data_IF_715074373002
#
_entry.id   IF_715074373002
#
_cell.length_a   1.000
_cell.length_b   1.000
_cell.length_c   1.000
_cell.angle_alpha   90.00
_cell.angle_beta   90.00
_cell.angle_gamma   90.00
#
_symmetry.space_group_name_H-M   'P 1'
#
loop_
_entity.id
_entity.type
_entity.pdbx_description
1 polymer ?
#
# COMPACT_ATOMS: atom_id res chain seq x y z
N UNK A 1 45.59 5.93 -13.61
CA UNK A 1 46.01 6.62 -12.44
C UNK A 1 46.62 5.78 -11.20
N UNK A 2 47.25 6.22 -10.28
CA UNK A 2 47.90 5.17 -9.24
C UNK A 2 46.78 5.49 -7.98
N UNK A 3 47.72 4.35 -7.12
CA UNK A 3 46.70 4.69 -5.70
C UNK A 3 47.40 5.99 -5.23
N UNK A 4 48.69 6.52 -5.31
CA UNK A 4 48.84 8.26 -4.30
C UNK A 4 47.83 9.07 -5.07
N UNK A 5 47.25 9.11 -6.00
CA UNK A 5 46.07 10.04 -6.49
C UNK A 5 45.35 9.83 -6.37
N UNK A 6 44.41 8.47 -6.08
CA UNK A 6 43.01 8.30 -5.66
C UNK A 6 42.65 7.91 -3.82
N UNK A 7 43.67 6.99 -3.65
CA UNK A 7 43.94 7.39 -2.17
C UNK A 7 42.95 8.80 -1.45
N UNK A 8 43.76 9.88 -2.13
CA UNK A 8 43.43 11.15 -0.79
C UNK A 8 41.47 11.94 -1.35
N UNK A 9 41.50 11.21 -2.76
CA UNK A 9 40.52 11.68 -3.47
C UNK A 9 38.90 11.11 -3.20
N UNK A 10 39.33 9.94 -2.06
CA UNK A 10 38.05 8.95 -2.21
C UNK A 10 36.83 9.88 -1.27
N UNK A 11 37.28 10.60 -0.41
CA UNK A 11 36.03 10.65 0.42
C UNK A 11 35.25 12.06 -0.41
N UNK A 12 35.99 12.90 -1.24
CA UNK A 12 35.72 13.76 -2.24
C UNK A 12 34.78 13.29 -3.39
N UNK A 13 35.03 12.44 -4.19
CA UNK A 13 34.47 11.29 -4.91
C UNK A 13 33.08 10.48 -3.96
N UNK A 14 33.58 10.00 -2.99
CA UNK A 14 31.98 9.95 -1.59
C UNK A 14 30.85 10.80 -2.02
N UNK A 15 31.58 12.05 -2.02
CA UNK A 15 30.09 12.72 -1.68
C UNK A 15 29.87 13.26 -2.83
N UNK A 16 30.49 12.95 -3.99
CA UNK A 16 30.23 13.61 -5.41
C UNK A 16 30.94 14.93 -5.64
N UNK A 17 31.98 15.63 -4.55
CA UNK A 17 32.20 16.50 -5.12
C UNK A 17 33.90 16.35 -5.58
N UNK A 18 33.50 15.84 -7.05
CA UNK A 18 34.79 15.59 -8.09
C UNK A 18 33.97 16.10 -9.29
N UNK A 19 34.37 16.20 -10.20
CA UNK A 19 34.40 16.17 -11.52
C UNK A 19 34.64 15.26 -12.26
N UNK A 20 33.68 15.18 -13.82
CA UNK A 20 33.41 13.88 -14.06
C UNK A 20 34.91 13.39 -14.72
N UNK A 21 35.72 13.92 -14.62
CA UNK A 21 36.99 13.07 -15.69
C UNK A 21 37.86 12.22 -14.36
N UNK A 22 37.75 13.18 -13.20
CA UNK A 22 38.36 12.38 -12.38
C UNK A 22 37.93 11.21 -11.60
N UNK A 23 36.36 11.16 -11.72
CA UNK A 23 35.53 10.49 -11.01
C UNK A 23 35.44 9.13 -11.85
N UNK A 24 35.12 9.13 -13.40
CA UNK A 24 36.10 7.72 -14.34
C UNK A 24 36.88 7.18 -13.77
N UNK A 25 38.16 7.94 -13.96
CA UNK A 25 38.97 7.57 -13.76
C UNK A 25 39.12 6.78 -12.14
N UNK A 26 39.00 7.40 -10.81
CA UNK A 26 38.72 6.69 -10.02
C UNK A 26 37.66 5.80 -9.76
N UNK A 27 36.76 5.45 -10.78
CA UNK A 27 35.72 4.70 -10.85
C UNK A 27 36.42 2.74 -11.27
N UNK A 28 37.37 3.35 -12.81
CA UNK A 28 38.14 2.56 -13.16
C UNK A 28 39.26 1.78 -12.76
N UNK A 29 40.18 2.51 -11.78
CA UNK A 29 40.73 2.42 -10.78
C UNK A 29 40.03 1.40 -9.47
N UNK A 30 38.89 1.74 -9.17
CA UNK A 30 38.61 0.94 -7.95
C UNK A 30 38.06 -0.44 -8.89
N UNK A 31 37.81 -0.91 -9.37
CA UNK A 31 37.42 -1.80 -10.67
C UNK A 31 38.96 -2.88 -10.31
N UNK A 32 39.86 -2.44 -10.40
CA UNK A 32 41.30 -2.59 -10.89
C UNK A 32 41.97 -3.10 -9.49
N UNK A 33 41.74 -1.82 -8.56
CA UNK A 33 42.52 -2.31 -7.22
C UNK A 33 41.96 -2.43 -6.53
N UNK A 34 42.25 -3.63 -5.44
CA UNK A 34 41.40 -4.23 -4.04
C UNK A 34 41.98 -2.84 -3.06
N UNK A 35 43.07 -2.74 -3.02
CA UNK A 35 43.25 -2.07 -2.16
C UNK A 35 42.56 -0.59 -1.85
N UNK A 36 42.48 -0.20 -2.91
CA UNK A 36 41.83 1.31 -2.79
C UNK A 36 40.25 0.85 -3.18
N UNK A 37 40.13 0.06 -3.39
CA UNK A 37 38.51 -0.47 -2.99
C UNK A 37 37.91 -0.62 -1.32
N UNK A 38 38.90 -1.30 -0.97
CA UNK A 38 38.86 -1.73 0.46
C UNK A 38 38.69 -0.83 1.24
N UNK A 39 39.65 0.33 1.23
CA UNK A 39 39.63 1.79 1.58
C UNK A 39 38.62 2.76 1.54
N UNK A 40 38.01 2.62 -0.11
CA UNK A 40 36.75 2.93 -0.08
C UNK A 40 35.34 2.75 0.59
N UNK A 41 35.50 1.05 0.82
CA UNK A 41 34.62 0.29 1.57
C UNK A 41 34.64 1.16 2.73
N UNK A 42 35.34 1.37 3.17
CA UNK A 42 35.64 1.80 4.42
C UNK A 42 35.06 2.93 5.11
N UNK A 43 35.03 3.98 3.79
CA UNK A 43 34.61 5.30 4.11
C UNK A 43 32.99 5.87 4.22
N UNK A 44 32.73 4.59 2.92
CA UNK A 44 31.74 4.30 2.68
C UNK A 44 30.35 3.79 4.07
N UNK A 45 31.13 2.50 4.28
CA UNK A 45 30.64 2.05 5.51
C UNK A 45 30.65 2.92 6.93
N UNK A 46 31.29 3.69 6.61
CA UNK A 46 31.51 4.93 8.05
C UNK A 46 30.51 5.85 7.73
N UNK A 47 30.25 6.56 6.85
CA UNK A 47 29.54 7.12 6.14
C UNK A 47 28.00 6.51 6.10
N UNK A 48 27.67 5.36 5.90
CA UNK A 48 26.09 4.36 6.07
C UNK A 48 25.98 4.39 7.67
N UNK A 49 26.89 4.51 8.40
CA UNK A 49 26.82 4.32 10.07
C UNK A 49 26.78 5.28 10.98
N UNK A 50 27.02 6.64 10.61
CA UNK A 50 26.92 8.10 10.79
C UNK A 50 24.96 8.17 10.86
N UNK A 51 24.83 8.28 12.16
CA UNK A 51 23.34 8.30 12.67
C UNK A 51 22.87 10.15 12.17
N UNK A 52 22.77 9.63 10.95
CA UNK A 52 21.88 10.81 10.19
C UNK A 52 20.33 11.46 11.29
N UNK A 53 19.91 12.99 12.14
CA UNK A 53 19.01 13.24 12.21
C UNK A 53 17.83 12.73 11.11
N UNK A 54 16.87 12.20 11.80
CA UNK A 54 16.01 12.00 11.07
C UNK A 54 15.77 13.16 10.19
N UNK A 55 14.88 13.62 9.12
CA UNK A 55 14.10 14.65 8.22
C UNK A 55 12.93 14.78 9.24
N UNK A 56 12.39 16.16 9.68
CA UNK A 56 11.20 16.38 10.05
C UNK A 56 10.25 15.64 8.98
N UNK A 57 8.64 15.59 9.39
CA UNK A 57 7.94 14.60 8.67
C UNK A 57 7.51 15.84 7.59
N UNK A 58 7.56 17.12 7.84
CA UNK A 58 7.07 17.97 7.22
C UNK A 58 8.06 18.16 6.08
N UNK A 59 9.18 18.28 5.96
CA UNK A 59 10.61 18.15 4.72
C UNK A 59 9.75 17.18 3.58
N UNK A 60 9.79 15.84 4.92
CA UNK A 60 9.56 14.31 3.98
C UNK A 60 8.17 14.47 3.41
N UNK A 61 6.72 15.05 3.65
CA UNK A 61 6.00 14.87 3.02
C UNK A 61 6.27 16.06 1.86
N UNK A 62 7.08 16.97 1.82
CA UNK A 62 7.01 18.31 0.89
C UNK A 62 7.95 17.49 -0.13
N UNK A 63 9.05 16.59 -0.03
CA UNK A 63 9.79 15.97 -0.80
C UNK A 63 8.73 15.02 -1.30
N UNK A 64 7.62 14.13 -1.06
CA UNK A 64 6.97 13.29 -1.41
C UNK A 64 6.19 13.80 -2.91
N UNK A 65 5.64 15.51 -2.34
CA UNK A 65 4.88 15.44 -3.15
C UNK A 65 5.56 16.36 -4.29
N UNK A 66 6.44 17.12 -4.34
CA UNK A 66 7.45 17.02 -5.04
C UNK A 66 7.79 16.37 -6.29
N UNK A 67 8.67 14.61 -5.67
CA UNK A 67 8.47 13.74 -6.53
C UNK A 67 7.60 13.51 -7.27
N UNK A 68 6.34 13.26 -6.80
CA UNK A 68 5.01 13.08 -7.22
C UNK A 68 4.50 13.68 -8.25
N UNK A 69 5.11 15.14 -8.66
CA UNK A 69 4.50 16.36 -9.47
C UNK A 69 5.81 15.61 -10.78
N UNK A 70 6.89 15.66 -10.34
CA UNK A 70 8.15 15.13 -11.23
C UNK A 70 8.20 13.98 -11.91
N UNK A 71 7.49 13.09 -11.54
CA UNK A 71 6.94 11.52 -11.90
C UNK A 71 5.90 11.38 -11.16
N UNK A 72 5.08 11.61 -12.27
CA UNK A 72 3.72 11.74 -12.03
C UNK A 72 3.54 9.68 -12.14
N UNK A 73 2.55 8.76 -11.40
CA UNK A 73 2.78 7.33 -11.66
C UNK A 73 1.95 7.24 -12.34
N UNK A 74 2.35 5.80 -13.79
CA UNK A 74 1.60 5.52 -14.95
C UNK A 74 0.43 4.82 -14.54
N UNK A 75 -0.92 5.57 -15.07
CA UNK A 75 -2.17 4.99 -14.28
C UNK A 75 -2.39 3.53 -14.45
N UNK A 76 -2.10 2.78 -15.98
CA UNK A 76 -1.71 1.85 -16.26
C UNK A 76 -1.08 0.62 -15.45
N UNK A 77 -0.09 0.92 -14.64
CA UNK A 77 0.30 0.22 -14.14
C UNK A 77 -0.04 0.28 -12.58
N UNK A 78 -0.99 1.15 -11.91
CA UNK A 78 -2.24 0.79 -11.10
C UNK A 78 -2.76 -0.15 -11.16
N UNK A 79 -3.80 -0.17 -12.08
CA UNK A 79 -4.76 -1.47 -12.14
C UNK A 79 -3.93 -2.70 -12.50
N UNK A 80 -2.95 -2.90 -13.25
CA UNK A 80 -2.31 -4.38 -13.11
C UNK A 80 -1.49 -4.60 -11.93
N UNK A 81 -1.23 -3.42 -11.18
CA UNK A 81 -0.84 -3.96 -9.90
C UNK A 81 -2.16 -4.72 -8.73
N UNK A 82 -2.89 -3.97 -8.86
CA UNK A 82 -4.23 -3.77 -8.18
C UNK A 82 -4.62 -5.31 -8.49
N UNK A 83 -4.41 -6.08 -9.84
CA UNK A 83 -5.00 -7.45 -10.07
C UNK A 83 -4.15 -8.47 -10.17
N UNK A 84 -2.78 -8.08 -9.98
CA UNK A 84 -1.37 -8.76 -9.11
C UNK A 84 -1.21 -9.46 -7.86
N UNK A 85 -1.92 -8.06 -7.01
CA UNK A 85 -1.71 -8.17 -5.70
C UNK A 85 -2.56 -9.68 -5.06
N UNK A 86 -1.47 -10.56 -5.26
CA UNK A 86 -2.28 -11.46 -4.35
C UNK A 86 -2.96 -11.37 -3.67
N UNK A 87 -3.89 -11.57 -3.41
CA UNK A 87 -5.64 -11.87 -2.44
C UNK A 87 -5.07 -13.00 -1.56
N UNK A 88 -4.94 -12.63 -0.36
CA UNK A 88 -4.67 -14.18 0.72
C UNK A 88 -5.68 -14.82 0.22
N UNK A 89 -5.43 -16.14 0.10
CA UNK A 89 -6.60 -17.39 -0.23
C UNK A 89 -7.81 -17.21 0.86
N UNK A 90 -7.36 -16.87 2.05
CA UNK A 90 -8.55 -16.71 2.96
C UNK A 90 -9.66 -16.24 2.83
N UNK A 91 -9.09 -14.53 1.98
CA UNK A 91 -9.99 -13.49 1.86
C UNK A 91 -11.06 -14.08 0.77
N UNK A 92 -10.63 -14.98 -0.59
CA UNK A 92 -11.27 -15.39 -1.61
C UNK A 92 -12.33 -16.65 -0.95
N UNK A 93 -11.78 -17.31 0.23
CA UNK A 93 -12.75 -18.42 0.78
C UNK A 93 -13.83 -17.29 1.36
N UNK A 94 -13.41 -17.05 1.90
CA UNK A 94 -14.50 -16.08 3.11
C UNK A 94 -15.55 -15.01 2.34
N UNK A 95 -15.02 -14.52 0.99
CA UNK A 95 -16.09 -14.16 -0.21
C UNK A 95 -16.88 -15.17 -0.91
N UNK A 96 -16.36 -15.99 -0.98
CA UNK A 96 -16.88 -17.26 -1.87
C UNK A 96 -18.04 -17.99 -0.96
N UNK A 97 -17.82 -18.31 0.28
CA UNK A 97 -19.12 -18.66 1.52
C UNK A 97 -20.12 -17.94 1.88
N UNK A 98 -19.36 -16.42 2.31
CA UNK A 98 -20.61 -15.26 2.04
C UNK A 98 -21.80 -15.38 0.77
N UNK A 99 -20.94 -15.47 -0.54
CA UNK A 99 -21.91 -15.32 -1.37
C UNK A 99 -22.49 -16.75 -1.59
N UNK A 100 -21.80 -18.08 -1.35
CA UNK A 100 -22.76 -19.54 -1.47
C UNK A 100 -23.69 -19.32 -0.24
N UNK A 101 -23.47 -18.76 0.86
CA UNK A 101 -24.80 -18.12 1.92
C UNK A 101 -25.90 -17.46 1.44
N UNK A 102 -25.75 -16.55 0.98
CA UNK A 102 -26.82 -15.44 0.21
C UNK A 102 -27.52 -16.35 -0.88
N UNK A 103 -26.73 -17.09 -1.82
CA UNK A 103 -27.25 -17.90 -2.69
C UNK A 103 -28.19 -19.26 -2.20
N UNK A 104 -27.56 -19.76 -1.05
CA UNK A 104 -28.28 -20.95 -0.19
C UNK A 104 -29.50 -20.05 0.72
N UNK A 105 -29.69 -18.77 1.07
CA UNK A 105 -30.77 -18.65 1.93
C UNK A 105 -31.69 -17.76 1.12
N UNK A 106 -31.74 -17.20 -0.36
CA UNK A 106 -32.60 -16.31 -1.22
C UNK A 106 -33.30 -16.96 -1.16
N UNK A 107 -33.65 -18.70 -1.59
CA UNK A 107 -35.23 -18.93 -1.75
C UNK A 107 -36.40 -19.12 -0.57
N UNK A 108 -35.13 -19.22 0.93
CA UNK A 108 -36.45 -19.31 1.98
C UNK A 108 -36.64 -18.08 2.49
N UNK A 109 -35.61 -16.67 2.10
CA UNK A 109 -36.14 -15.81 2.41
C UNK A 109 -37.44 -15.14 1.26
N UNK A 110 -37.11 -15.86 0.31
CA UNK A 110 -38.75 -15.06 -0.61
C UNK A 110 -39.30 -16.31 -0.19
N UNK A 111 -40.06 -17.24 -0.09
CA UNK A 111 -41.02 -18.27 1.08
C UNK A 111 -41.22 -17.39 1.92
N UNK A 112 -40.49 -17.15 3.15
CA UNK A 112 -40.70 -16.52 4.05
C UNK A 112 -41.51 -14.80 3.69
N UNK A 113 -41.03 -14.41 2.96
CA UNK A 113 -41.96 -13.41 2.30
C UNK A 113 -43.56 -13.40 1.86
N UNK A 114 -43.21 -14.12 0.68
CA UNK A 114 -44.67 -14.86 -0.06
C UNK A 114 -45.64 -15.49 0.96
N UNK A 115 -45.49 -16.40 2.21
CA UNK A 115 -45.97 -17.03 3.77
C UNK A 115 -46.28 -15.14 4.02
N UNK A 116 -45.99 -14.42 4.64
CA UNK A 116 -46.28 -13.24 5.20
C UNK A 116 -47.15 -12.66 4.40
N UNK A 117 -47.34 -12.27 3.43
CA UNK A 117 -47.80 -11.57 2.20
C UNK A 117 -49.20 -12.27 1.87
N UNK A 118 -49.21 -13.83 2.11
CA UNK A 118 -50.32 -14.31 2.36
C UNK A 118 -51.28 -14.30 3.35
N UNK A 119 -50.47 -14.02 4.85
CA UNK A 119 -51.69 -13.47 5.82
C UNK A 119 -52.03 -12.31 5.62
N UNK A 120 -53.68 -13.08 5.34
CA UNK A 120 -54.76 -11.78 5.37
C UNK A 120 -54.67 -10.94 6.31
N UNK A 121 -54.22 -9.47 5.85
CA UNK A 121 -54.46 -7.92 6.38
C UNK A 121 -55.46 -8.01 7.30
N UNK A 122 -55.51 -8.31 8.97
CA UNK A 122 -56.74 -7.78 9.33
C UNK A 122 -57.74 -6.38 9.07
N UNK A 123 -58.83 -7.40 8.59
CA UNK A 123 -60.32 -6.87 7.84
C UNK A 123 -60.38 -6.42 9.05
N UNK A 124 -60.59 -4.85 8.80
CA UNK A 124 -60.70 -3.86 10.26
C UNK A 124 -62.46 -4.04 9.77
N UNK A 125 -63.38 -4.60 9.69
CA UNK A 125 -64.95 -4.35 9.65
C UNK A 125 -65.46 -3.38 10.66
N UNK A 126 -65.08 -2.25 9.69
CA UNK A 126 -65.97 -1.05 9.95
C UNK A 126 -67.20 -0.84 9.87
N UNK A 127 -68.31 -1.92 9.59
CA UNK A 127 -69.26 -1.84 10.03
C UNK A 127 -69.96 -2.16 10.94
N UNK A 128 -69.48 -2.51 12.01
CA UNK A 128 -69.64 -1.94 13.65
C UNK A 128 -70.03 -1.13 14.45
N UNK A 129 -70.67 -0.53 14.20
CA UNK A 129 -71.11 0.98 14.88
C UNK A 129 -71.14 1.14 16.51
N UNK A 130 -70.84 -0.26 17.38
CA UNK A 130 -70.72 -0.60 18.45
C UNK A 130 -69.23 -0.68 19.06
N UNK A 131 -68.79 0.19 19.66
CA UNK A 131 -67.45 -0.53 20.43
C UNK A 131 -68.12 -0.47 21.69
N UNK A 132 -67.55 -2.21 21.76
CA UNK A 132 -67.84 -3.34 22.80
C UNK A 132 -66.37 -3.03 23.42
N UNK A 133 -66.57 -2.74 24.56
CA UNK A 133 -65.11 -1.75 25.60
C UNK A 133 -64.23 -3.40 25.65
N UNK A 134 -62.73 -2.74 25.80
CA UNK A 134 -61.89 -3.88 26.39
C UNK A 134 -62.40 -3.80 27.96
N UNK A 135 -62.68 -4.41 28.12
CA UNK A 135 -63.28 -4.71 30.07
C UNK A 135 -61.78 -6.48 30.35
N UNK A 136 -60.50 -5.36 30.37
CA UNK A 136 -59.21 -5.39 31.47
C UNK A 136 -59.65 -5.90 32.66
N UNK A 137 -59.69 -6.85 32.92
CA UNK A 137 -59.89 -7.92 34.18
C UNK A 137 -58.60 -8.07 34.54
#
# INVERSE_FOLDING_TARGET
MDCTAVTPNLVAYHVGAIDDADREAIEAHLVGCRACLEAYLAIKRAADRAVFERPRPEVKERLRAEVLRAFPPREAGRRVAFFRRRIPLYQGVALAAVAAAVVALAPKVKERLHLRAAEPAPIVDTSRTRAESLSIY
#
